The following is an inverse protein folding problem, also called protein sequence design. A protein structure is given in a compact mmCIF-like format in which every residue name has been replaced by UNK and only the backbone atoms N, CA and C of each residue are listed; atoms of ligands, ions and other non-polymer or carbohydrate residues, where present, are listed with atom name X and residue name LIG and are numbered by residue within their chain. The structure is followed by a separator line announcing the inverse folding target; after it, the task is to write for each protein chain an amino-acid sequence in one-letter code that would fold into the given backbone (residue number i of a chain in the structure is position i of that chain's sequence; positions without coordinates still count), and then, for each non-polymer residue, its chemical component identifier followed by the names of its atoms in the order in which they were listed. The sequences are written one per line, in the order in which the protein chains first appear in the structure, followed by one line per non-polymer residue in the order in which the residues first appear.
data_IF_568098395567
#
_entry.id   IF_568098395567
#
_cell.length_a   1.000
_cell.length_b   1.000
_cell.length_c   1.000
_cell.angle_alpha   90.00
_cell.angle_beta   90.00
_cell.angle_gamma   90.00
#
_symmetry.space_group_name_H-M   'P 1'
#
loop_
_entity.id
_entity.type
_entity.pdbx_description
1 polymer ?
#
# COMPACT_ATOMS: atom_id res chain seq x y z
N UNK A 1 5.00 35.91 -43.56
CA UNK A 1 6.04 35.06 -43.12
C UNK A 1 5.75 35.41 -41.54
N UNK A 2 5.32 37.00 -41.09
CA UNK A 2 5.35 37.34 -39.67
C UNK A 2 3.96 37.16 -38.60
N UNK A 3 3.05 36.40 -39.46
CA UNK A 3 1.48 36.24 -38.85
C UNK A 3 1.62 34.95 -37.94
N UNK A 4 2.85 33.73 -38.50
CA UNK A 4 2.51 32.54 -37.65
C UNK A 4 3.39 32.17 -36.79
N UNK A 5 4.13 32.95 -36.12
CA UNK A 5 4.96 33.05 -35.19
C UNK A 5 4.03 33.28 -33.89
N UNK A 6 2.56 34.16 -33.86
CA UNK A 6 2.20 34.82 -32.64
C UNK A 6 1.33 33.72 -32.18
N UNK A 7 0.73 32.75 -32.79
CA UNK A 7 -0.37 31.75 -32.15
C UNK A 7 0.66 30.75 -31.39
N UNK A 8 2.29 30.45 -32.17
CA UNK A 8 3.15 29.28 -31.43
C UNK A 8 3.33 30.16 -29.77
N UNK A 9 3.90 31.38 -30.42
CA UNK A 9 4.33 31.83 -28.94
C UNK A 9 2.82 31.80 -27.21
N UNK A 10 2.07 32.18 -28.26
CA UNK A 10 1.10 31.95 -27.07
C UNK A 10 0.90 30.64 -26.55
N UNK A 11 0.49 29.93 -27.15
CA UNK A 11 0.60 28.63 -27.44
C UNK A 11 1.34 27.87 -26.14
N UNK A 12 2.66 28.23 -26.11
CA UNK A 12 3.78 28.18 -25.42
C UNK A 12 3.59 28.39 -23.99
N UNK A 13 3.10 30.52 -24.10
CA UNK A 13 3.08 30.57 -23.01
C UNK A 13 1.93 30.59 -22.01
N UNK A 14 0.76 29.95 -22.56
CA UNK A 14 -0.51 28.90 -21.60
C UNK A 14 0.21 27.52 -21.19
N UNK A 15 1.04 26.89 -21.82
CA UNK A 15 1.25 25.86 -21.26
C UNK A 15 2.60 25.25 -19.88
N UNK A 16 3.46 26.66 -20.03
CA UNK A 16 4.27 27.21 -19.29
C UNK A 16 3.15 27.83 -17.39
N UNK A 17 2.44 28.73 -17.47
CA UNK A 17 1.14 29.36 -16.68
C UNK A 17 0.67 27.73 -15.99
N UNK A 18 -0.09 26.77 -16.67
CA UNK A 18 -0.49 25.42 -15.87
C UNK A 18 0.82 25.01 -15.32
N UNK A 19 2.05 24.23 -15.82
CA UNK A 19 2.76 23.64 -14.69
C UNK A 19 3.26 24.89 -13.50
N UNK A 20 3.06 26.08 -13.48
CA UNK A 20 3.73 26.39 -12.31
C UNK A 20 2.81 26.38 -11.65
N UNK A 21 1.49 26.87 -12.00
CA UNK A 21 0.38 26.85 -10.85
C UNK A 21 0.28 25.09 -10.16
N UNK A 22 0.55 23.85 -10.93
CA UNK A 22 0.20 22.63 -10.72
C UNK A 22 1.60 22.24 -9.36
N UNK A 23 2.77 22.92 -9.67
CA UNK A 23 4.04 23.32 -8.68
C UNK A 23 4.01 23.81 -7.84
N UNK A 24 3.32 24.92 -7.50
CA UNK A 24 2.85 25.74 -6.21
C UNK A 24 1.58 25.56 -5.53
N UNK A 25 0.72 24.81 -6.50
CA UNK A 25 -0.29 23.57 -5.40
C UNK A 25 0.03 22.72 -4.89
N UNK A 26 1.14 21.71 -5.49
CA UNK A 26 2.02 21.11 -4.46
C UNK A 26 2.54 21.07 -3.68
N UNK A 27 3.66 22.67 -3.25
CA UNK A 27 4.76 23.31 -2.56
C UNK A 27 3.54 23.47 -1.55
N UNK A 28 2.33 23.88 -1.80
CA UNK A 28 1.72 24.25 -0.34
C UNK A 28 0.98 23.14 0.10
N UNK A 29 0.64 22.22 -0.13
CA UNK A 29 0.19 20.87 0.27
C UNK A 29 0.43 20.48 1.35
N UNK A 30 -0.18 19.93 2.46
CA UNK A 30 0.56 18.90 3.26
C UNK A 30 0.85 17.18 2.63
N UNK A 31 2.56 16.58 3.30
CA UNK A 31 1.60 14.96 2.93
C UNK A 31 0.80 14.34 3.34
N UNK A 32 0.22 13.30 2.50
CA UNK A 32 -1.25 12.48 3.34
C UNK A 32 -0.38 11.64 4.32
N UNK A 33 -1.36 12.62 5.15
CA UNK A 33 -1.41 11.24 6.33
C UNK A 33 -2.54 10.25 6.34
N UNK A 34 -2.77 9.00 6.92
CA UNK A 34 -3.86 7.67 7.01
C UNK A 34 -4.75 8.30 8.10
N UNK A 35 -6.07 8.45 7.67
CA UNK A 35 -6.74 9.02 9.00
C UNK A 35 -7.97 7.88 9.18
N UNK A 36 -8.58 7.05 8.79
CA UNK A 36 -9.42 5.83 8.66
C UNK A 36 -8.32 4.93 9.50
N UNK A 37 -8.24 4.68 11.00
CA UNK A 37 -6.92 3.89 11.11
C UNK A 37 -7.96 3.34 12.61
N UNK A 38 -7.75 1.94 12.85
CA UNK A 38 -8.24 1.24 14.31
C UNK A 38 -7.30 1.77 15.29
N UNK A 39 -7.52 3.07 16.14
CA UNK A 39 -6.57 3.46 16.98
C UNK A 39 -6.04 2.02 17.60
N UNK A 40 -4.68 2.31 17.80
CA UNK A 40 -4.64 0.78 19.13
C UNK A 40 -3.05 1.80 19.65
N UNK A 41 -2.78 2.26 21.07
CA UNK A 41 -1.99 3.03 21.30
C UNK A 41 -0.48 2.13 21.13
N UNK A 42 -0.55 0.83 21.24
CA UNK A 42 0.60 -0.18 21.63
C UNK A 42 0.01 -1.73 21.39
N UNK A 43 0.60 -2.47 20.36
CA UNK A 43 0.75 -3.74 20.20
C UNK A 43 0.76 -4.51 21.53
N UNK A 44 0.38 -5.78 21.72
CA UNK A 44 0.20 -6.26 22.93
C UNK A 44 1.95 -6.99 22.57
N UNK A 45 2.56 -7.13 24.18
CA UNK A 45 3.24 -7.65 24.16
C UNK A 45 4.04 -9.60 24.02
N UNK A 46 2.69 -9.69 23.58
CA UNK A 46 3.18 -11.36 23.35
C UNK A 46 3.10 -11.52 21.77
N UNK A 47 2.79 -10.20 20.89
CA UNK A 47 2.82 -10.24 19.87
C UNK A 47 4.04 -10.54 18.91
N UNK A 48 4.69 -11.78 18.72
CA UNK A 48 6.09 -11.61 18.14
C UNK A 48 6.30 -12.56 16.90
N UNK A 49 4.81 -13.05 16.55
CA UNK A 49 4.68 -13.56 14.83
C UNK A 49 3.20 -13.58 14.46
N UNK A 50 3.64 -13.32 13.47
CA UNK A 50 1.68 -12.64 12.86
C UNK A 50 2.24 -13.73 11.30
N UNK A 51 1.24 -14.26 11.11
CA UNK A 51 1.28 -14.99 9.43
C UNK A 51 0.21 -13.28 8.82
N UNK A 52 1.04 -13.25 7.39
CA UNK A 52 0.77 -12.65 6.32
C UNK A 52 0.12 -13.35 5.37
N UNK A 53 -1.44 -13.47 5.19
CA UNK A 53 -1.81 -14.01 4.07
C UNK A 53 -1.93 -12.86 2.21
N UNK A 54 -2.15 -14.13 1.84
CA UNK A 54 -1.98 -13.48 0.01
C UNK A 54 -3.17 -12.40 -0.16
N UNK A 55 -2.60 -11.18 -0.38
CA UNK A 55 -3.67 -9.96 -0.87
C UNK A 55 -4.53 -10.66 -1.66
N UNK A 56 -5.92 -9.81 -1.08
CA UNK A 56 -7.30 -10.04 -1.80
C UNK A 56 -7.39 -9.07 -3.18
N UNK A 57 -7.99 -9.39 -3.90
CA UNK A 57 -8.50 -8.52 -5.14
C UNK A 57 -9.89 -8.91 -5.45
N UNK A 58 -10.91 -8.34 -5.74
CA UNK A 58 -12.28 -9.55 -6.00
C UNK A 58 -11.48 -9.96 -7.68
N UNK A 59 -11.30 -8.75 -8.57
CA UNK A 59 -10.62 -9.11 -9.75
C UNK A 59 -9.67 -10.65 -9.37
N UNK A 60 -9.30 -11.32 -10.08
CA UNK A 60 -8.28 -12.77 -9.82
C UNK A 60 -7.12 -12.83 -10.54
N UNK A 61 -7.49 -11.50 -11.94
CA UNK A 61 -6.90 -11.86 -13.51
C UNK A 61 -6.40 -10.53 -12.95
N UNK A 62 -6.51 -9.56 -12.14
CA UNK A 62 -5.85 -8.41 -12.00
C UNK A 62 -4.27 -8.28 -12.37
N UNK A 63 -3.61 -7.77 -13.32
CA UNK A 63 -1.90 -7.22 -12.79
C UNK A 63 -1.55 -6.88 -11.65
N UNK A 64 -2.60 -6.66 -10.67
CA UNK A 64 -2.26 -6.10 -9.22
C UNK A 64 -1.77 -7.26 -8.55
N UNK A 65 -2.44 -8.07 -8.72
CA UNK A 65 -1.98 -9.23 -8.03
C UNK A 65 -0.16 -10.23 -8.41
N UNK A 66 -0.09 -9.50 -9.08
CA UNK A 66 0.85 -10.32 -10.09
C UNK A 66 2.46 -9.54 -9.29
N UNK A 67 2.06 -8.82 -8.31
CA UNK A 67 3.48 -8.19 -7.86
C UNK A 67 3.38 -7.83 -6.06
N UNK A 68 1.85 -7.03 -6.20
CA UNK A 68 1.62 -6.28 -5.01
C UNK A 68 1.94 -7.16 -3.89
N UNK A 69 1.76 -8.53 -3.35
CA UNK A 69 2.21 -9.37 -2.56
C UNK A 69 3.76 -9.38 -1.73
N UNK A 70 4.50 -9.44 -3.03
CA UNK A 70 5.77 -9.41 -2.94
C UNK A 70 6.20 -7.92 -2.24
N UNK A 71 5.91 -6.80 -2.71
CA UNK A 71 5.97 -5.10 -2.23
C UNK A 71 5.45 -5.07 -0.68
N UNK A 72 3.82 -5.84 -0.59
CA UNK A 72 3.99 -5.18 0.65
C UNK A 72 4.53 -5.76 1.59
N UNK A 73 5.21 -7.45 1.53
CA UNK A 73 5.71 -8.15 2.45
C UNK A 73 7.13 -7.54 2.91
N UNK A 74 7.65 -7.17 1.30
CA UNK A 74 8.56 -6.36 1.73
C UNK A 74 8.49 -4.82 2.83
N UNK A 75 7.95 -3.98 2.33
CA UNK A 75 8.05 -2.74 3.16
C UNK A 75 7.15 -3.42 4.38
N UNK A 76 6.08 -4.87 4.66
CA UNK A 76 5.79 -4.78 6.21
C UNK A 76 7.28 -5.16 7.11
N UNK A 77 8.33 -5.73 6.15
CA UNK A 77 9.91 -6.62 6.75
C UNK A 77 10.23 -5.32 7.27
N UNK A 78 10.33 -4.08 6.59
CA UNK A 78 11.27 -3.33 7.24
C UNK A 78 10.81 -2.62 8.61
N UNK A 79 9.66 -2.53 8.98
CA UNK A 79 9.05 -2.50 10.40
C UNK A 79 9.79 -2.55 11.03
N UNK A 80 10.12 -4.23 11.01
CA UNK A 80 10.63 -5.20 11.88
C UNK A 80 10.09 -4.80 13.93
N UNK A 81 8.43 -4.91 13.44
CA UNK A 81 7.89 -5.10 14.86
C UNK A 81 7.78 -6.47 15.32
N UNK A 82 8.06 -7.18 14.10
CA UNK A 82 7.25 -8.59 14.78
C UNK A 82 7.93 -10.19 13.67
N UNK A 83 7.64 -11.50 14.08
CA UNK A 83 8.57 -12.13 13.14
C UNK A 83 7.25 -12.26 11.75
N UNK A 84 7.75 -12.15 10.76
CA UNK A 84 6.38 -12.63 9.67
C UNK A 84 6.33 -13.86 9.26
N UNK A 85 5.25 -14.64 9.15
CA UNK A 85 5.43 -16.11 8.21
C UNK A 85 4.29 -16.00 7.17
N UNK A 86 4.87 -15.81 5.63
CA UNK A 86 4.24 -15.81 4.82
C UNK A 86 3.57 -17.06 4.28
N UNK A 87 2.55 -16.48 4.20
CA UNK A 87 1.76 -17.91 3.47
C UNK A 87 1.61 -17.66 1.67
N UNK A 88 1.53 -18.64 0.86
CA UNK A 88 1.41 -18.62 -0.35
C UNK A 88 -0.07 -19.03 -0.82
N UNK A 89 -0.47 -17.96 -1.69
CA UNK A 89 -1.75 -18.39 -2.92
C UNK A 89 -2.31 -20.22 -2.68
N UNK A 90 -0.82 -20.80 -3.50
CA UNK A 90 -1.05 -22.45 -3.49
C UNK A 90 -0.87 -22.78 -2.06
N UNK A 91 -0.78 -22.56 -1.32
CA UNK A 91 -0.97 -23.22 0.33
C UNK A 91 -2.05 -22.90 0.53
N UNK A 92 -2.46 -21.61 0.67
CA UNK A 92 -3.80 -21.54 1.12
C UNK A 92 -4.99 -22.30 0.07
N UNK A 93 -4.85 -22.50 -1.11
CA UNK A 93 -5.97 -23.16 -1.49
C UNK A 93 -6.07 -24.79 -1.51
N UNK A 94 -4.79 -24.90 -1.52
CA UNK A 94 -5.29 -26.54 -0.49
C UNK A 94 -5.05 -26.90 0.71
N UNK A 95 -5.27 -25.81 1.88
CA UNK A 95 -5.20 -26.24 2.98
C UNK A 95 -7.01 -25.18 3.29
N UNK A 96 -7.27 -24.35 2.42
CA UNK A 96 -8.66 -23.83 3.23
C UNK A 96 -9.76 -23.81 1.60
N UNK A 97 -9.41 -24.50 0.69
CA UNK A 97 -10.05 -24.22 -0.83
C UNK A 97 -9.95 -22.82 -1.45
N UNK A 98 -9.64 -21.61 -0.99
CA UNK A 98 -9.48 -20.76 -1.71
C UNK A 98 -7.74 -20.10 -1.50
N UNK A 99 -7.08 -19.59 -2.39
CA UNK A 99 -6.35 -18.79 -2.79
C UNK A 99 -5.86 -17.85 -2.04
N UNK A 100 -7.19 -17.04 -1.65
CA UNK A 100 -7.20 -15.67 -1.21
C UNK A 100 -8.51 -14.87 -0.53
N UNK A 101 -8.11 -14.35 1.10
CA UNK A 101 -9.20 -14.55 1.35
C UNK A 101 -9.53 -12.93 1.58
N UNK A 102 -10.46 -12.33 1.42
CA UNK A 102 -11.19 -10.92 2.42
C UNK A 102 -11.06 -11.09 3.67
N UNK A 103 -10.67 -9.48 4.73
CA UNK A 103 -10.43 -9.32 5.35
C UNK A 103 -12.47 -9.07 5.55
N UNK A 104 -13.00 -8.89 4.80
CA UNK A 104 -14.83 -8.94 5.10
C UNK A 104 -15.02 -10.20 4.55
N UNK A 105 -14.71 -10.85 3.84
CA UNK A 105 -15.82 -12.39 3.74
C UNK A 105 -15.49 -13.30 4.94
N UNK A 106 -16.34 -14.39 4.80
CA UNK A 106 -16.86 -15.22 5.72
C UNK A 106 -15.39 -16.09 5.56
N UNK A 107 -14.61 -16.49 7.07
CA UNK A 107 -13.93 -17.42 7.20
C UNK A 107 -14.50 -18.76 7.26
N UNK A 108 -13.45 -19.57 6.85
CA UNK A 108 -13.68 -21.14 7.30
C UNK A 108 -13.51 -21.30 8.63
N UNK A 109 -14.77 -22.29 9.93
CA UNK A 109 -14.67 -22.34 10.67
C UNK A 109 -13.74 -22.41 11.72
N UNK A 110 -13.11 -23.32 11.42
CA UNK A 110 -11.39 -23.61 11.48
C UNK A 110 -10.20 -22.68 11.13
N UNK A 111 -10.52 -21.59 10.75
CA UNK A 111 -9.38 -21.06 10.11
C UNK A 111 -7.91 -20.45 10.66
N UNK A 112 -8.88 -19.75 11.73
CA UNK A 112 -7.57 -19.24 12.79
C UNK A 112 -7.25 -20.57 13.47
N UNK A 113 -7.50 -20.99 14.16
CA UNK A 113 -7.43 -22.11 14.73
C UNK A 113 -6.46 -22.86 13.88
N UNK A 114 -6.36 -23.53 12.42
CA UNK A 114 -5.59 -23.97 11.60
C UNK A 114 -4.37 -23.53 11.63
N UNK A 115 -4.62 -21.99 11.14
CA UNK A 115 -3.38 -21.04 11.50
C UNK A 115 -2.31 -21.15 12.82
N UNK A 116 -3.26 -20.76 13.98
CA UNK A 116 -2.34 -21.16 15.21
C UNK A 116 -1.46 -22.61 15.19
N UNK A 117 -2.41 -23.90 15.03
CA UNK A 117 -1.54 -24.58 15.24
C UNK A 117 -0.65 -25.02 14.39
N UNK A 118 -0.54 -24.61 13.06
CA UNK A 118 0.14 -24.71 12.10
C UNK A 118 1.63 -24.23 12.44
N UNK A 119 1.51 -22.66 12.66
CA UNK A 119 2.05 -21.50 12.22
C UNK A 119 3.05 -21.10 13.82
N UNK A 120 2.14 -21.93 14.89
CA UNK A 120 1.86 -21.09 15.99
C UNK A 120 2.45 -19.61 16.14
N UNK A 121 1.78 -18.72 15.10
CA UNK A 121 1.70 -17.36 14.77
C UNK A 121 0.61 -16.83 15.95
N UNK A 122 0.55 -15.53 16.50
CA UNK A 122 -0.25 -15.09 17.44
C UNK A 122 -1.29 -14.55 16.70
N UNK A 123 -1.25 -13.54 15.61
CA UNK A 123 -2.07 -12.92 14.83
C UNK A 123 -1.81 -13.19 13.03
N UNK A 124 -2.86 -12.48 12.49
CA UNK A 124 -3.14 -12.95 10.81
C UNK A 124 -3.06 -11.08 10.82
N UNK A 125 -2.38 -10.91 9.73
CA UNK A 125 -2.58 -9.78 8.76
C UNK A 125 -3.68 -10.24 7.26
N UNK A 126 -4.37 -9.60 7.26
CA UNK A 126 -5.13 -9.41 6.26
C UNK A 126 -4.25 -8.15 4.81
N UNK A 127 -4.77 -8.43 4.17
CA UNK A 127 -4.30 -7.20 3.08
C UNK A 127 -5.42 -7.07 1.93
N UNK A 128 -6.86 -6.37 1.53
CA UNK A 128 -7.43 -6.39 0.77
C UNK A 128 -7.40 -5.30 -0.19
N UNK A 129 -7.33 -4.95 -1.54
CA UNK A 129 -7.96 -4.27 -2.17
C UNK A 129 -9.38 -4.16 -2.86
N UNK A 130 -9.80 -2.89 -2.44
CA UNK A 130 -11.12 -2.73 -3.17
C UNK A 130 -11.47 -1.87 -4.23
N UNK A 131 -10.25 -1.44 -4.86
CA UNK A 131 -10.48 -0.54 -6.18
C UNK A 131 -8.55 -0.53 -6.47
N UNK A 132 -8.41 -0.23 -8.09
CA UNK A 132 -7.38 -0.45 -8.79
C UNK A 132 -7.28 0.01 -10.06
N UNK A 133 -6.80 1.71 -10.72
CA UNK A 133 -6.42 1.94 -11.33
C UNK A 133 -4.87 2.13 -11.56
N UNK A 134 -4.57 0.99 -12.83
CA UNK A 134 -3.16 1.23 -13.25
C UNK A 134 -2.80 2.66 -14.13
N UNK A 135 -3.84 2.96 -14.53
CA UNK A 135 -3.47 4.67 -15.48
C UNK A 135 -3.35 5.71 -15.25
N UNK A 136 -2.81 6.72 -15.17
CA UNK A 136 -2.78 7.80 -14.87
C UNK A 136 -4.09 8.79 -14.72
N UNK A 137 -4.74 9.30 -13.60
CA UNK A 137 -3.79 9.13 -12.03
C UNK A 137 -4.16 7.84 -12.01
N UNK A 138 -2.78 7.44 -11.06
CA UNK A 138 -3.11 5.54 -10.79
C UNK A 138 -3.57 6.27 -9.24
N UNK A 139 -4.72 4.91 -9.17
CA UNK A 139 -4.89 4.73 -7.93
C UNK A 139 -4.91 3.25 -7.22
N UNK A 140 -5.58 3.54 -6.13
CA UNK A 140 -5.60 1.76 -5.23
C UNK A 140 -6.22 2.32 -3.78
N UNK A 141 -7.25 1.69 -3.33
CA UNK A 141 -7.70 1.65 -2.54
C UNK A 141 -6.95 0.38 -1.48
N UNK A 142 -6.87 0.30 -0.41
CA UNK A 142 -6.44 -0.75 0.51
C UNK A 142 -6.93 -0.76 2.12
N UNK A 143 -7.30 -1.96 2.20
CA UNK A 143 -7.70 -2.45 3.94
C UNK A 143 -7.03 -3.11 4.13
N UNK A 144 -5.98 -3.01 5.69
CA UNK A 144 -5.57 -3.81 6.16
C UNK A 144 -5.48 -3.83 7.50
N UNK A 145 -6.22 -5.35 7.83
CA UNK A 145 -6.14 -5.71 9.46
C UNK A 145 -5.19 -6.52 9.87
N UNK A 146 -4.87 -6.31 11.39
CA UNK A 146 -4.19 -7.36 11.88
C UNK A 146 -5.08 -7.85 12.95
N UNK A 147 -5.34 -9.01 12.78
CA UNK A 147 -6.31 -9.97 13.84
C UNK A 147 -5.66 -10.58 14.94
N UNK A 148 -5.84 -10.41 16.52
CA UNK A 148 -5.11 -11.44 17.34
C UNK A 148 -5.92 -13.07 16.85
N UNK A 149 -5.01 -14.19 16.76
CA UNK A 149 -5.78 -15.15 16.16
C UNK A 149 -6.62 -16.09 17.55
N UNK A 150 -6.25 -15.66 18.98
CA UNK A 150 -6.99 -16.53 20.03
C UNK A 150 -8.52 -15.40 20.28
N UNK A 151 -8.56 -14.25 20.21
CA UNK A 151 -9.71 -13.39 20.53
C UNK A 151 -10.42 -13.18 19.08
N UNK A 152 -10.01 -13.01 17.91
CA UNK A 152 -10.19 -12.90 16.93
C UNK A 152 -10.88 -11.34 16.53
N UNK A 153 -10.29 -10.55 18.18
CA UNK A 153 -9.82 -8.74 18.01
C UNK A 153 -9.40 -8.01 16.81
N UNK A 154 -9.48 -7.08 16.36
CA UNK A 154 -8.80 -5.82 15.66
C UNK A 154 -7.04 -5.83 16.40
N UNK A 155 -6.41 -5.61 16.38
CA UNK A 155 -4.59 -5.23 16.70
C UNK A 155 -4.67 -3.84 16.13
N UNK A 156 -4.97 -3.80 15.25
CA UNK A 156 -4.49 -2.47 13.94
C UNK A 156 -5.28 -2.83 12.73
N UNK A 157 -6.07 -1.82 12.00
CA UNK A 157 -6.75 -1.31 11.22
C UNK A 157 -6.48 -0.52 10.14
N UNK A 158 -6.42 -0.39 8.67
CA UNK A 158 -6.25 0.68 8.09
C UNK A 158 -7.05 0.40 7.09
N UNK A 159 -8.19 1.74 6.42
CA UNK A 159 -8.98 1.70 4.88
C UNK A 159 -8.38 2.71 4.51
N UNK A 160 -7.78 3.18 3.20
CA UNK A 160 -7.39 4.24 2.52
C UNK A 160 -7.65 4.38 1.52
N UNK A 161 -8.10 5.65 0.69
CA UNK A 161 -7.69 5.36 -0.65
C UNK A 161 -6.44 6.44 -1.18
N UNK A 162 -5.72 5.86 -1.95
CA UNK A 162 -4.46 6.61 -3.13
C UNK A 162 -5.15 6.81 -4.04
N UNK A 163 -4.99 8.40 -3.93
CA UNK A 163 -5.04 8.62 -5.60
C UNK A 163 -3.80 9.78 -6.01
N UNK A 164 -3.48 8.90 -6.69
CA UNK A 164 -2.01 9.66 -7.53
C UNK A 164 -2.47 11.34 -7.95
N UNK A 165 -3.76 12.01 -8.23
CA UNK A 165 -4.11 13.03 -8.75
C UNK A 165 -4.05 14.27 -7.70
N UNK A 166 -4.11 13.53 -6.43
CA UNK A 166 -4.25 14.28 -5.16
C UNK A 166 -2.89 15.02 -4.72
N UNK A 167 -2.71 16.21 -4.63
CA UNK A 167 -1.34 17.03 -4.32
C UNK A 167 -0.72 16.25 -3.03
N UNK A 168 -1.66 15.87 -1.92
CA UNK A 168 -0.75 15.29 -0.75
C UNK A 168 -0.21 14.53 -0.98
N UNK A 169 -0.76 13.24 -1.78
CA UNK A 169 -0.32 12.10 -2.65
C UNK A 169 1.30 12.64 -2.97
N UNK A 170 0.97 13.27 -3.84
CA UNK A 170 1.93 13.84 -5.05
C UNK A 170 3.46 13.97 -3.93
N UNK A 171 3.21 14.94 -2.94
CA UNK A 171 4.25 15.48 -2.20
C UNK A 171 4.52 14.67 -1.17
N UNK A 172 3.83 13.29 -0.64
CA UNK A 172 4.15 12.07 0.39
C UNK A 172 4.90 11.24 -0.87
N UNK A 173 4.64 11.00 -1.89
CA UNK A 173 5.08 10.14 -2.90
C UNK A 173 6.77 10.51 -3.45
N UNK A 174 6.79 11.76 -3.81
CA UNK A 174 8.03 12.61 -3.53
C UNK A 174 9.02 12.40 -2.54
N UNK A 175 8.31 12.52 -1.30
CA UNK A 175 8.97 12.83 -0.23
C UNK A 175 9.85 10.94 0.12
N UNK A 176 8.93 10.17 -0.02
CA UNK A 176 9.36 9.00 -0.34
C UNK A 176 10.60 8.51 -1.04
N UNK A 177 10.22 8.76 -2.16
CA UNK A 177 11.18 8.46 -3.16
C UNK A 177 12.41 8.93 -2.83
N UNK A 178 12.57 10.28 -2.29
CA UNK A 178 14.01 11.18 -2.13
C UNK A 178 14.52 10.00 -0.65
N UNK A 179 13.56 10.03 -0.03
CA UNK A 179 13.76 9.20 1.38
C UNK A 179 15.07 7.43 1.06
N UNK A 180 14.09 7.18 -0.03
CA UNK A 180 14.73 5.79 -0.50
C UNK A 180 15.69 5.81 -1.46
N UNK A 181 16.09 6.87 -2.28
CA UNK A 181 17.16 6.77 -3.24
C UNK A 181 18.60 7.35 -2.01
N UNK A 182 18.39 7.57 -0.69
CA UNK A 182 19.02 7.84 0.40
C UNK A 182 19.53 6.95 0.91
N UNK A 183 18.46 5.90 1.14
CA UNK A 183 19.45 4.61 1.27
C UNK A 183 19.63 3.97 0.62
N UNK A 184 19.50 3.54 -0.57
CA UNK A 184 19.78 2.75 -1.96
C UNK A 184 21.24 3.07 -1.87
N UNK A 185 21.80 4.13 -1.51
CA UNK A 185 22.92 4.71 -1.94
C UNK A 185 23.88 4.20 -3.32
N UNK A 186 23.19 3.77 -4.34
CA UNK A 186 23.66 3.94 -5.70
C UNK A 186 22.66 3.72 -6.51
N UNK A 187 21.37 3.39 -6.59
CA UNK A 187 20.36 3.49 -7.86
C UNK A 187 19.76 4.47 -8.42
N UNK A 188 20.05 5.85 -8.85
CA UNK A 188 18.76 6.64 -9.45
C UNK A 188 18.43 6.06 -10.28
N UNK A 189 16.75 5.16 -9.70
CA UNK A 189 15.62 4.34 -10.37
C UNK A 189 15.17 6.31 -11.32
N UNK A 190 15.64 6.28 -12.50
CA UNK A 190 14.93 7.00 -13.18
C UNK A 190 13.72 6.74 -13.74
N UNK A 191 12.84 7.18 -12.95
CA UNK A 191 11.27 7.14 -12.45
C UNK A 191 10.75 7.60 -11.85
N UNK A 192 9.32 8.91 -11.63
CA UNK A 192 9.06 8.64 -10.63
C UNK A 192 7.87 8.30 -10.01
N UNK A 193 7.92 7.86 -8.78
CA UNK A 193 6.83 6.62 -8.01
C UNK A 193 5.43 6.46 -8.71
N UNK A 194 5.18 7.93 -9.07
CA UNK A 194 3.81 8.10 -9.41
C UNK A 194 3.31 7.85 -11.00
N UNK A 195 4.45 7.12 -11.72
CA UNK A 195 4.86 6.40 -13.02
C UNK A 195 4.33 5.05 -13.21
N UNK A 196 4.54 4.30 -12.23
CA UNK A 196 4.50 3.16 -11.95
C UNK A 196 3.28 2.43 -11.02
N UNK A 197 2.76 1.31 -10.75
CA UNK A 197 1.97 1.00 -10.28
C UNK A 197 2.51 0.23 -9.26
N UNK A 198 3.76 -0.44 -9.93
CA UNK A 198 4.71 -1.11 -8.20
C UNK A 198 5.37 -0.42 -7.38
N UNK A 199 5.66 1.02 -8.48
CA UNK A 199 6.20 1.88 -7.45
C UNK A 199 5.36 2.57 -6.41
N UNK A 200 4.50 2.78 -6.92
CA UNK A 200 3.35 3.87 -6.00
C UNK A 200 2.85 3.09 -4.99
N UNK A 201 2.20 1.29 -5.57
CA UNK A 201 2.32 0.72 -4.40
C UNK A 201 3.18 0.04 -3.24
N UNK A 202 4.80 0.33 -3.47
CA UNK A 202 5.70 0.26 -2.37
C UNK A 202 5.48 1.53 -1.44
N UNK A 203 5.06 2.70 -2.74
CA UNK A 203 4.82 4.18 -1.49
C UNK A 203 3.89 3.88 -0.29
N UNK A 204 2.83 3.46 -0.90
CA UNK A 204 1.30 2.76 -0.34
C UNK A 204 1.48 2.41 0.62
N UNK A 205 2.11 1.01 0.59
CA UNK A 205 2.75 -0.33 2.10
C UNK A 205 3.27 0.80 2.78
N UNK A 206 4.57 1.07 2.57
CA UNK A 206 5.10 1.97 3.23
C UNK A 206 4.26 2.84 4.24
N UNK A 207 3.78 3.79 3.50
CA UNK A 207 3.07 4.55 4.06
C UNK A 207 1.57 3.84 5.30
N UNK A 208 1.25 2.46 4.83
CA UNK A 208 0.31 1.75 5.28
C UNK A 208 0.68 1.23 6.93
N UNK A 209 1.82 0.87 6.90
CA UNK A 209 2.44 0.13 7.68
C UNK A 209 3.46 0.81 8.75
N UNK A 210 3.91 2.16 8.50
CA UNK A 210 4.23 3.09 9.42
C UNK A 210 3.47 3.33 10.52
N UNK A 211 1.80 2.77 10.03
CA UNK A 211 0.87 3.55 11.08
C UNK A 211 0.72 2.63 11.97
N UNK A 212 1.35 1.39 11.85
CA UNK A 212 1.17 0.10 12.81
C UNK A 212 1.66 0.78 14.49
N UNK A 213 1.25 0.48 15.84
CA UNK A 213 1.77 0.67 16.29
C UNK A 213 3.05 -0.14 16.70
N UNK A 214 3.99 0.70 17.76
CA UNK A 214 5.37 -0.51 18.14
C UNK A 214 4.24 -0.85 19.33
N UNK A 215 5.40 -2.36 19.49
CA UNK A 215 5.01 -3.17 21.12
C UNK A 215 5.06 -2.43 22.15
#
# INVERSE_FOLDING_TARGET
MRFLILPIITILFVSSCRKFEEEKVVAQAEPFIPQNLYPTERLPAYLNRVVVLPAYYPDPDSTLLDFVDEVFQQELAQERIFETIILDPAYMKRNFGQSRFSSSGTLPESFLKTLETETAANAVLFTDFSSYNPYRPISLSVRSKLVDIKSGEFLWAIDETFDAGHSSIILGASIFQESSQVRALSKRTSGSVLQSPRAFSKYIASTVFSTMPLR
#
